data_IF_910546487743
#
_entry.id   IF_910546487743
#
_cell.length_a   1.000
_cell.length_b   1.000
_cell.length_c   1.000
_cell.angle_alpha   90.00
_cell.angle_beta   90.00
_cell.angle_gamma   90.00
#
_symmetry.space_group_name_H-M   'P 1'
#
loop_
_entity.id
_entity.type
_entity.pdbx_description
1 polymer ?
#
# COMPACT_ATOMS: atom_id res chain seq x y z
N UNK A 1 -9.52 -11.77 -12.82
CA UNK A 1 -9.10 -11.09 -11.28
C UNK A 1 -7.70 -10.80 -11.72
N UNK A 2 -7.40 -9.36 -11.39
CA UNK A 2 -6.10 -8.98 -11.67
C UNK A 2 -4.72 -9.69 -10.39
N UNK A 3 -3.47 -9.56 -10.76
CA UNK A 3 -2.20 -10.54 -9.88
C UNK A 3 -1.16 -9.19 -9.90
N UNK A 4 -1.07 -8.59 -8.99
CA UNK A 4 0.08 -8.15 -8.57
C UNK A 4 1.03 -8.52 -7.82
N UNK A 5 1.90 -8.03 -7.34
CA UNK A 5 3.32 -8.88 -6.79
C UNK A 5 3.78 -7.94 -5.91
N UNK A 6 3.76 -8.01 -4.50
CA UNK A 6 4.74 -7.21 -3.54
C UNK A 6 6.41 -7.79 -3.28
N UNK A 7 7.30 -7.07 -3.61
CA UNK A 7 8.39 -6.57 -2.98
C UNK A 7 9.24 -7.33 -1.70
N UNK A 8 10.48 -7.80 -1.72
CA UNK A 8 11.02 -6.98 -0.43
C UNK A 8 11.77 -5.80 -0.47
N UNK A 9 12.06 -5.42 -1.96
CA UNK A 9 12.60 -4.12 -2.11
C UNK A 9 13.97 -3.82 -1.25
N UNK A 10 14.83 -4.93 -1.09
CA UNK A 10 16.32 -4.83 -0.86
C UNK A 10 17.39 -4.47 -1.57
N UNK A 11 18.43 -4.02 -1.39
CA UNK A 11 19.49 -3.57 -2.19
C UNK A 11 20.11 -5.10 -2.51
N UNK A 12 19.61 -6.07 -2.11
CA UNK A 12 20.33 -7.51 -2.01
C UNK A 12 19.33 -8.26 -2.87
N UNK A 13 18.31 -7.70 -3.03
CA UNK A 13 17.15 -8.44 -3.99
C UNK A 13 17.44 -8.09 -5.63
N UNK A 14 16.72 -8.92 -6.35
CA UNK A 14 16.37 -8.36 -7.77
C UNK A 14 16.20 -6.46 -7.72
N UNK A 15 16.56 -5.92 -8.32
CA UNK A 15 16.66 -4.59 -8.68
C UNK A 15 15.19 -4.32 -9.25
N UNK A 16 14.32 -3.34 -8.83
CA UNK A 16 13.03 -2.61 -8.96
C UNK A 16 12.99 -2.67 -10.98
N UNK A 17 13.86 -2.16 -11.57
CA UNK A 17 14.02 -1.76 -13.34
C UNK A 17 13.51 -3.16 -13.88
N UNK A 18 14.77 -4.72 -13.32
CA UNK A 18 14.00 -5.11 -13.74
C UNK A 18 13.43 -6.44 -13.39
N UNK A 19 12.75 -6.27 -11.84
CA UNK A 19 11.59 -6.97 -11.17
C UNK A 19 10.06 -6.22 -11.77
N UNK A 20 10.37 -4.42 -12.42
CA UNK A 20 9.16 -3.67 -12.95
C UNK A 20 9.08 -4.65 -14.32
N UNK A 21 10.47 -4.58 -15.43
CA UNK A 21 10.02 -5.51 -17.05
C UNK A 21 9.72 -7.06 -16.85
N UNK A 22 10.35 -7.85 -16.09
CA UNK A 22 9.67 -8.99 -15.77
C UNK A 22 8.09 -9.40 -15.26
N UNK A 23 7.67 -8.59 -14.26
CA UNK A 23 6.15 -8.74 -13.52
C UNK A 23 5.05 -7.90 -15.23
N UNK A 24 5.70 -6.83 -16.06
CA UNK A 24 4.65 -6.68 -17.17
C UNK A 24 4.94 -8.20 -18.27
N UNK A 25 6.20 -8.48 -18.58
CA UNK A 25 6.18 -9.65 -19.92
C UNK A 25 5.89 -11.00 -18.79
N UNK A 26 5.14 -10.83 -17.82
CA UNK A 26 4.24 -12.02 -17.85
C UNK A 26 3.03 -11.82 -17.01
N UNK A 27 2.44 -10.71 -17.33
CA UNK A 27 0.97 -10.17 -16.93
C UNK A 27 0.53 -10.11 -15.84
N UNK A 28 1.15 -9.85 -15.20
CA UNK A 28 1.15 -9.26 -13.52
C UNK A 28 0.70 -8.10 -14.01
N UNK A 29 -0.15 -7.18 -12.93
CA UNK A 29 -0.77 -5.80 -13.46
C UNK A 29 -0.02 -4.66 -12.71
N UNK A 30 0.16 -5.25 -11.52
CA UNK A 30 0.49 -4.13 -10.41
C UNK A 30 2.03 -4.36 -9.96
N UNK A 31 3.24 -3.42 -9.45
CA UNK A 31 4.44 -3.94 -8.48
C UNK A 31 3.91 -2.98 -7.07
N UNK A 32 3.88 -3.83 -6.19
CA UNK A 32 3.70 -2.99 -4.65
C UNK A 32 5.31 -3.02 -4.28
N UNK A 33 5.23 -2.12 -3.50
CA UNK A 33 6.88 -1.41 -2.60
C UNK A 33 6.48 -1.18 -1.55
N UNK A 34 6.66 -2.22 -0.05
CA UNK A 34 6.72 -1.49 1.22
C UNK A 34 7.53 -0.47 1.68
N UNK A 35 7.62 -0.10 3.05
CA UNK A 35 8.17 0.88 3.40
C UNK A 35 8.58 0.75 4.75
N UNK A 36 9.90 0.95 5.23
CA UNK A 36 10.60 1.42 6.42
C UNK A 36 11.98 2.08 6.64
N UNK A 37 11.67 3.01 7.01
CA UNK A 37 12.59 4.06 6.64
C UNK A 37 14.07 3.46 7.21
N UNK A 38 14.30 2.98 8.51
CA UNK A 38 14.63 2.77 9.61
C UNK A 38 13.98 1.62 10.56
N UNK A 39 14.81 1.10 11.56
CA UNK A 39 14.07 0.33 12.80
C UNK A 39 14.93 0.71 13.94
N UNK A 40 14.12 1.42 14.67
CA UNK A 40 14.92 1.81 15.81
C UNK A 40 15.40 0.73 16.82
N UNK A 41 16.97 0.86 17.22
CA UNK A 41 18.06 -0.02 18.00
C UNK A 41 17.13 -0.44 19.62
N UNK A 42 16.46 0.36 19.92
CA UNK A 42 15.44 0.75 21.16
C UNK A 42 14.16 -0.04 20.99
N UNK A 43 13.33 -0.84 20.10
CA UNK A 43 12.15 -0.63 19.77
C UNK A 43 11.57 -1.29 20.34
N UNK A 44 10.34 -0.77 21.29
CA UNK A 44 9.72 -2.14 22.25
C UNK A 44 8.32 -2.29 21.33
N UNK A 45 8.24 -1.65 20.27
CA UNK A 45 6.96 -2.26 19.43
C UNK A 45 7.22 -3.71 19.11
N UNK A 46 6.40 -4.84 19.22
CA UNK A 46 6.41 -6.06 18.81
C UNK A 46 6.20 -5.91 17.21
N UNK A 47 6.73 -6.77 16.41
CA UNK A 47 6.03 -7.02 15.35
C UNK A 47 4.81 -7.77 14.70
N UNK A 48 4.36 -7.64 14.15
CA UNK A 48 3.08 -7.93 14.00
C UNK A 48 3.09 -9.34 13.66
N UNK A 49 4.07 -10.08 12.71
CA UNK A 49 4.39 -11.37 12.19
C UNK A 49 4.53 -12.20 13.46
N UNK A 50 5.11 -11.62 14.77
CA UNK A 50 5.71 -12.55 15.34
C UNK A 50 7.41 -12.98 15.42
N UNK A 51 7.70 -13.27 16.82
CA UNK A 51 9.11 -13.49 16.56
C UNK A 51 9.72 -12.21 16.56
N UNK A 52 11.08 -12.67 15.75
CA UNK A 52 11.99 -11.56 15.49
C UNK A 52 11.75 -11.33 14.06
N UNK A 53 11.80 -9.92 14.34
CA UNK A 53 11.98 -8.75 12.81
C UNK A 53 12.92 -9.27 12.04
N UNK A 54 12.41 -10.13 10.98
CA UNK A 54 13.33 -10.04 9.46
C UNK A 54 14.24 -8.92 9.08
N UNK A 55 15.23 -9.37 8.62
CA UNK A 55 16.58 -8.41 7.94
C UNK A 55 15.67 -7.39 6.93
N UNK A 56 15.07 -7.87 6.32
CA UNK A 56 14.12 -7.02 5.14
C UNK A 56 13.43 -6.03 5.66
N UNK A 57 13.34 -5.44 6.75
CA UNK A 57 12.69 -4.68 7.45
C UNK A 57 13.48 -3.61 7.76
N UNK A 58 14.79 -3.65 7.94
CA UNK A 58 15.75 -2.44 7.81
C UNK A 58 16.81 -2.45 6.48
N UNK A 59 16.23 -3.30 5.73
CA UNK A 59 17.03 -3.08 4.40
C UNK A 59 16.36 -2.39 3.19
N UNK A 60 15.35 -1.76 3.53
CA UNK A 60 14.22 -1.25 2.35
C UNK A 60 14.92 -0.18 1.68
N UNK A 61 14.82 -0.31 0.65
CA UNK A 61 15.00 1.19 -0.08
C UNK A 61 14.31 1.78 -0.17
N UNK A 62 14.11 3.18 -0.62
CA UNK A 62 13.20 4.19 -0.53
C UNK A 62 12.19 3.58 -1.92
N UNK A 63 10.60 3.75 -1.32
CA UNK A 63 9.61 2.83 -2.04
C UNK A 63 9.41 3.79 -3.48
N UNK A 64 9.56 5.25 -3.77
CA UNK A 64 9.62 5.99 -4.55
C UNK A 64 10.45 6.17 -5.54
N UNK A 65 11.51 6.33 -5.28
CA UNK A 65 12.81 5.67 -6.42
C UNK A 65 12.48 4.19 -6.67
N UNK A 66 12.13 3.41 -6.38
CA UNK A 66 12.21 1.67 -6.54
C UNK A 66 11.13 1.56 -7.78
N UNK A 67 9.84 2.86 -7.59
CA UNK A 67 8.70 2.30 -8.39
C UNK A 67 9.04 3.53 -9.56
N UNK A 68 9.81 4.59 -9.41
CA UNK A 68 10.12 5.40 -10.71
C UNK A 68 11.15 4.35 -11.32
N UNK A 69 12.01 3.40 -10.76
CA UNK A 69 12.77 2.91 -11.08
C UNK A 69 11.81 2.01 -12.29
N UNK A 70 10.85 1.05 -12.35
CA UNK A 70 10.13 0.23 -12.76
C UNK A 70 9.38 0.97 -13.52
N UNK A 71 9.06 2.38 -13.19
CA UNK A 71 7.92 2.89 -14.41
C UNK A 71 8.99 3.56 -15.27
N UNK A 72 10.45 3.77 -15.29
CA UNK A 72 10.94 4.16 -16.65
C UNK A 72 11.30 2.79 -17.65
N UNK A 73 11.04 1.84 -17.19
CA UNK A 73 11.11 0.37 -17.79
C UNK A 73 9.71 -0.53 -18.85
N UNK A 74 8.73 0.07 -18.00
CA UNK A 74 7.45 -0.44 -18.27
C UNK A 74 6.19 0.77 -19.00
N UNK A 75 5.05 0.12 -19.48
CA UNK A 75 3.96 0.65 -19.93
C UNK A 75 3.08 0.90 -19.20
N UNK A 76 2.65 -0.06 -18.37
CA UNK A 76 1.43 -0.54 -18.16
C UNK A 76 0.81 -1.10 -16.91
N UNK A 77 2.28 -1.72 -16.06
CA UNK A 77 2.42 -1.76 -15.18
C UNK A 77 2.05 -0.68 -13.67
N UNK A 78 0.52 -0.66 -13.23
CA UNK A 78 0.56 -0.51 -11.92
C UNK A 78 1.42 -0.24 -10.94
N UNK A 79 2.06 0.95 -10.24
CA UNK A 79 3.18 1.33 -9.29
C UNK A 79 2.34 2.03 -8.12
N UNK A 80 2.64 1.15 -7.14
CA UNK A 80 1.75 1.09 -5.70
C UNK A 80 2.62 0.96 -4.65
N UNK A 81 2.41 1.88 -3.58
CA UNK A 81 3.43 1.61 -2.33
C UNK A 81 2.09 0.55 -1.69
N UNK A 82 3.13 -0.53 -0.94
CA UNK A 82 2.63 -1.82 -0.08
C UNK A 82 2.75 -2.06 1.39
N UNK A 83 2.98 -0.83 2.00
CA UNK A 83 2.39 0.62 2.00
C UNK A 83 3.18 1.45 2.57
N UNK A 84 2.90 2.54 2.26
CA UNK A 84 3.99 4.45 2.42
C UNK A 84 3.38 4.43 3.74
N UNK A 85 4.36 4.85 4.58
CA UNK A 85 4.07 4.91 5.94
C UNK A 85 3.72 6.40 6.43
N UNK A 86 2.65 6.94 6.11
CA UNK A 86 2.60 8.20 5.39
C UNK A 86 2.49 8.83 6.25
N UNK A 87 2.26 8.95 7.85
CA UNK A 87 2.95 10.09 8.35
C UNK A 87 4.25 10.40 8.55
N UNK A 88 5.37 9.43 8.17
CA UNK A 88 6.91 9.47 8.59
C UNK A 88 7.08 10.28 7.51
N UNK A 89 6.57 11.26 6.52
CA UNK A 89 7.13 12.01 5.62
C UNK A 89 6.85 13.38 6.19
N UNK A 90 7.49 14.06 5.45
CA UNK A 90 7.08 15.70 5.40
C UNK A 90 6.37 16.07 4.19
N UNK A 91 4.90 16.32 4.59
CA UNK A 91 3.77 16.88 4.04
C UNK A 91 3.69 17.54 2.22
N UNK A 92 4.28 18.03 2.46
CA UNK A 92 4.69 19.16 1.04
C UNK A 92 5.80 18.22 0.46
N UNK A 93 6.91 17.59 0.61
CA UNK A 93 8.12 17.07 -0.51
C UNK A 93 7.11 15.62 -0.36
N UNK A 94 6.23 15.04 0.21
CA UNK A 94 5.70 13.86 -0.26
C UNK A 94 4.05 13.80 -1.23
N UNK A 95 3.78 15.07 -1.05
CA UNK A 95 2.52 15.54 -2.17
C UNK A 95 3.22 15.41 -3.74
N UNK A 96 4.27 16.53 -3.82
CA UNK A 96 5.38 16.52 -4.77
C UNK A 96 5.86 15.21 -5.55
N UNK A 97 6.73 14.28 -4.75
CA UNK A 97 7.59 13.18 -4.44
C UNK A 97 6.40 12.13 -5.28
N UNK A 98 4.74 12.08 -4.92
CA UNK A 98 3.88 10.98 -5.75
C UNK A 98 3.31 11.92 -6.63
N UNK A 99 3.11 13.22 -6.96
CA UNK A 99 2.77 13.49 -7.69
C UNK A 99 3.59 13.78 -9.13
N UNK A 100 4.82 13.57 -8.80
CA UNK A 100 6.25 13.31 -9.66
C UNK A 100 6.26 11.91 -10.26
N UNK A 101 6.06 10.82 -9.70
CA UNK A 101 6.02 9.10 -10.12
C UNK A 101 4.94 9.58 -11.56
N UNK A 102 4.00 10.16 -10.59
CA UNK A 102 2.46 10.02 -11.62
C UNK A 102 2.26 10.05 -12.90
N UNK A 103 2.84 11.51 -12.91
CA UNK A 103 3.23 12.13 -13.97
C UNK A 103 4.58 11.58 -15.08
N UNK A 104 5.59 11.33 -14.23
CA UNK A 104 6.52 10.39 -14.94
C UNK A 104 6.13 9.34 -15.59
N UNK A 105 4.91 8.27 -15.07
CA UNK A 105 4.27 7.19 -15.36
C UNK A 105 3.12 7.62 -16.41
N UNK A 106 2.85 8.32 -16.47
CA UNK A 106 1.92 8.56 -16.97
C UNK A 106 0.29 8.17 -16.55
N UNK A 107 0.23 8.47 -15.04
CA UNK A 107 -0.76 8.01 -14.65
C UNK A 107 -0.85 6.66 -13.92
N UNK A 108 -0.02 6.38 -13.84
CA UNK A 108 -0.10 4.60 -13.11
C UNK A 108 -0.02 4.11 -11.39
N UNK A 109 0.30 5.70 -10.98
CA UNK A 109 0.50 5.65 -9.69
C UNK A 109 -0.89 5.53 -8.81
N UNK A 110 -0.51 4.22 -8.37
CA UNK A 110 -1.18 4.09 -6.87
C UNK A 110 -1.11 4.28 -5.24
N UNK A 111 -1.39 5.35 -4.26
CA UNK A 111 -1.17 5.48 -3.45
C UNK A 111 -1.31 4.59 -2.43
N UNK A 112 -0.77 3.26 -2.00
CA UNK A 112 -0.92 2.37 -0.60
C UNK A 112 -0.91 3.24 0.76
N UNK A 113 -1.37 3.72 1.56
CA UNK A 113 -1.24 3.87 2.90
C UNK A 113 -1.47 3.18 4.21
N UNK A 114 -0.65 3.38 5.33
CA UNK A 114 -0.79 3.23 6.42
C UNK A 114 -0.20 3.85 7.74
N UNK A 115 -0.73 3.60 8.33
CA UNK A 115 -0.31 3.88 9.75
C UNK A 115 1.05 3.85 10.82
N UNK A 116 1.40 2.58 10.13
CA UNK A 116 2.51 1.75 10.60
C UNK A 116 2.45 1.31 12.07
N UNK A 117 3.16 0.43 12.22
CA UNK A 117 3.25 -0.72 13.53
C UNK A 117 4.18 -0.06 14.58
N UNK A 118 4.94 0.51 14.28
CA UNK A 118 6.09 0.86 15.32
C UNK A 118 5.87 2.12 15.77
N UNK A 119 5.80 2.27 16.85
CA UNK A 119 5.84 3.57 17.49
C UNK A 119 6.84 4.19 17.46
N UNK A 120 7.90 3.75 17.46
CA UNK A 120 9.28 4.45 18.61
C UNK A 120 9.42 4.87 16.84
N UNK A 121 9.73 4.42 15.65
CA UNK A 121 9.92 4.69 14.16
C UNK A 121 8.79 6.18 13.87
N UNK A 122 7.56 6.23 14.44
CA UNK A 122 6.70 7.58 14.47
C UNK A 122 7.14 8.43 14.80
N UNK A 123 7.90 8.28 16.64
CA UNK A 123 7.96 8.95 16.91
C UNK A 123 9.56 9.68 16.56
N UNK A 124 10.40 9.51 15.97
CA UNK A 124 10.85 9.60 15.91
C UNK A 124 11.23 10.89 14.24
N UNK A 125 10.30 10.46 13.73
CA UNK A 125 9.72 11.50 12.65
C UNK A 125 8.50 12.58 12.98
N UNK A 126 7.43 12.04 13.97
CA UNK A 126 6.32 12.86 14.26
C UNK A 126 6.42 12.68 15.49
N UNK A 127 7.37 13.19 16.81
CA UNK A 127 6.81 13.34 18.08
C UNK A 127 5.30 13.85 18.20
N UNK A 128 5.12 14.83 17.70
CA UNK A 128 4.02 15.46 18.18
C UNK A 128 2.62 14.55 17.71
N UNK A 129 2.70 13.71 16.80
CA UNK A 129 1.61 12.66 16.96
C UNK A 129 2.00 11.82 17.88
N UNK A 130 0.96 11.68 19.01
CA UNK A 130 0.86 10.48 20.24
C UNK A 130 0.27 8.98 18.65
N UNK A 131 0.87 8.19 19.47
CA UNK A 131 0.85 6.53 18.50
C UNK A 131 -0.89 5.88 18.18
N UNK A 132 -1.58 6.60 19.41
CA UNK A 132 -2.82 5.99 19.56
C UNK A 132 -4.04 7.30 19.22
N UNK A 133 -2.82 8.27 17.97
CA UNK A 133 -3.64 8.98 17.47
C UNK A 133 -3.63 9.13 15.92
N UNK A 134 -2.52 8.35 15.00
CA UNK A 134 -2.01 8.06 14.02
C UNK A 134 -3.19 8.13 13.56
N UNK A 135 -4.22 7.51 13.58
CA UNK A 135 -5.28 7.04 12.67
C UNK A 135 -5.75 8.28 12.32
N UNK A 136 -6.28 9.45 13.06
CA UNK A 136 -6.97 10.81 12.97
C UNK A 136 -6.03 11.71 12.04
N UNK A 137 -4.72 11.83 12.43
CA UNK A 137 -3.81 12.30 11.78
C UNK A 137 -3.03 11.98 10.45
N UNK A 138 -3.69 10.90 9.75
CA UNK A 138 -3.14 10.02 8.91
C UNK A 138 -4.90 10.53 8.14
N UNK A 139 -6.19 10.84 8.55
CA UNK A 139 -7.65 11.24 7.68
C UNK A 139 -6.52 12.78 7.32
N UNK A 140 -6.44 13.24 8.63
CA UNK A 140 -6.12 14.45 8.39
C UNK A 140 -5.30 15.35 7.08
N UNK A 141 -3.69 14.63 7.32
CA UNK A 141 -3.29 14.65 5.86
C UNK A 141 -3.35 13.63 4.75
N UNK A 142 -4.22 12.80 4.99
CA UNK A 142 -4.92 12.55 3.44
C UNK A 142 -6.06 13.85 3.26
N UNK A 143 -6.26 14.78 3.67
CA UNK A 143 -7.30 15.47 3.34
C UNK A 143 -6.56 16.57 2.55
N UNK A 144 -5.54 17.15 3.31
CA UNK A 144 -4.28 17.72 2.83
C UNK A 144 -3.66 17.53 1.80
N UNK A 145 -3.61 16.68 1.19
CA UNK A 145 -2.42 16.23 0.03
C UNK A 145 -3.89 16.15 -1.21
N UNK A 146 -5.57 15.77 -0.69
CA UNK A 146 -6.05 16.13 -1.49
C UNK A 146 -6.60 17.84 -1.96
N UNK A 147 -6.00 18.22 -1.09
CA UNK A 147 -6.27 19.90 -1.56
C UNK A 147 -4.81 19.87 -2.12
N UNK A 148 -3.76 19.88 -1.75
CA UNK A 148 -2.40 19.87 -2.16
C UNK A 148 -2.87 19.66 -3.91
N UNK A 149 -3.46 18.47 -4.43
CA UNK A 149 -3.59 18.12 -5.51
C UNK A 149 -4.73 18.38 -6.17
N UNK A 150 -5.53 18.84 -5.77
CA UNK A 150 -7.35 19.34 -6.38
C UNK A 150 -7.33 20.88 -6.17
N UNK A 151 -6.90 21.54 -5.05
CA UNK A 151 -7.58 23.23 -5.16
C UNK A 151 -6.84 23.96 -6.14
N UNK A 152 -7.33 24.81 -6.44
CA UNK A 152 -6.81 25.78 -6.93
C UNK A 152 -5.64 26.98 -6.30
N UNK A 153 -6.08 27.04 -5.18
CA UNK A 153 -5.18 27.69 -4.43
C UNK A 153 -5.06 26.16 -2.56
N UNK A 154 -4.27 25.42 -2.73
CA UNK A 154 -4.28 24.66 -1.83
C UNK A 154 -3.52 25.46 -0.27
N UNK A 155 -4.35 25.05 0.57
CA UNK A 155 -3.98 25.50 2.06
C UNK A 155 -4.83 24.02 2.98
N UNK A 156 -4.16 24.55 4.10
CA UNK A 156 -4.49 23.48 5.23
C UNK A 156 -4.80 23.99 6.98
N UNK A 157 -5.37 23.96 7.20
CA UNK A 157 -4.94 24.38 8.71
C UNK A 157 -5.98 23.07 9.58
N UNK A 158 -5.32 21.85 10.05
CA UNK A 158 -5.95 21.01 10.92
C UNK A 158 -4.79 21.02 12.27
N UNK A 159 -5.15 19.93 12.73
CA UNK A 159 -4.58 19.85 14.15
C UNK A 159 -3.04 19.25 14.00
N UNK A 160 -2.99 18.51 13.26
CA UNK A 160 -1.21 17.59 12.82
C UNK A 160 -0.59 18.49 11.44
N UNK A 161 -1.49 18.92 11.09
CA UNK A 161 -0.74 19.79 9.15
C UNK A 161 -1.25 20.38 9.05
N UNK A 162 -0.29 21.47 8.79
CA UNK A 162 -0.95 23.09 8.56
C UNK A 162 0.17 23.58 7.52
N UNK A 163 -0.97 24.47 5.95
CA UNK A 163 0.11 24.87 5.59
C UNK A 163 -0.52 26.27 5.13
N UNK A 164 0.12 27.11 5.07
CA UNK A 164 -0.56 28.66 4.33
C UNK A 164 -1.09 28.57 2.74
N UNK A 165 -1.84 29.40 2.04
CA UNK A 165 -1.97 29.43 0.60
C UNK A 165 -0.71 29.25 -0.12
N UNK A 166 -0.91 27.72 -1.35
CA UNK A 166 0.37 27.97 -1.97
C UNK A 166 0.20 27.55 -3.37
N UNK A 167 0.95 27.47 -4.47
CA UNK A 167 0.61 26.97 -5.47
C UNK A 167 1.84 25.55 -5.61
N UNK A 168 1.32 24.43 -5.88
CA UNK A 168 1.63 23.52 -6.62
C UNK A 168 1.43 22.68 -7.35
N UNK A 169 2.51 22.92 -8.30
CA UNK A 169 2.98 22.77 -9.85
C UNK A 169 3.92 21.69 -9.83
N UNK A 170 3.98 20.56 -10.55
CA UNK A 170 3.21 20.15 -11.38
C UNK A 170 1.49 19.23 -10.48
N UNK A 171 0.70 19.37 -11.25
CA UNK A 171 -0.55 18.56 -10.96
C UNK A 171 -0.10 17.04 -11.48
N UNK A 172 -1.44 15.92 -10.34
CA UNK A 172 -1.52 14.19 -10.87
C UNK A 172 -2.12 14.54 -11.94
N UNK A 173 -1.67 13.37 -13.13
CA UNK A 173 -2.14 12.89 -14.03
C UNK A 173 -3.37 12.55 -13.85
N UNK A 174 -3.61 11.91 -12.69
CA UNK A 174 -4.83 10.99 -12.37
C UNK A 174 -5.42 12.20 -11.66
N UNK A 175 -7.07 12.20 -11.15
CA UNK A 175 -8.01 13.42 -10.88
C UNK A 175 -9.10 12.58 -10.29
N UNK A 176 -9.27 12.15 -9.06
CA UNK A 176 -8.39 12.12 -8.50
C UNK A 176 -7.08 11.62 -8.58
N UNK A 177 -5.83 11.38 -7.70
CA UNK A 177 -5.00 10.38 -7.95
C UNK A 177 -5.24 9.33 -6.44
N UNK A 178 -5.64 8.33 -7.01
CA UNK A 178 -6.03 7.25 -6.38
C UNK A 178 -4.98 6.47 -4.99
N UNK A 179 -5.96 6.89 -3.88
CA UNK A 179 -5.07 6.66 -2.52
C UNK A 179 -5.86 4.62 -2.31
N UNK A 180 -5.21 4.08 -1.61
CA UNK A 180 -5.77 3.02 -1.10
C UNK A 180 -4.83 2.89 0.14
N UNK A 181 -6.10 1.97 0.95
CA UNK A 181 -5.70 2.14 2.59
C UNK A 181 -5.37 0.95 3.13
N UNK A 182 -4.18 0.40 3.27
CA UNK A 182 -3.99 -0.81 4.44
C UNK A 182 -4.05 -1.04 5.67
N UNK A 183 -5.23 -1.68 5.58
CA UNK A 183 -5.92 -1.79 7.55
C UNK A 183 -6.77 -3.11 7.16
N UNK A 184 -6.23 -4.10 8.00
CA UNK A 184 -7.81 -5.02 8.68
C UNK A 184 -8.48 -5.36 9.82
N UNK A 185 -8.18 -4.54 10.80
CA UNK A 185 -9.22 -4.39 11.54
C UNK A 185 -9.91 -3.29 11.78
N UNK A 186 -11.06 -3.36 12.65
CA UNK A 186 -12.62 -2.54 12.67
C UNK A 186 -12.32 -0.89 12.53
N UNK A 187 -11.32 -0.62 13.14
CA UNK A 187 -10.81 0.95 13.00
C UNK A 187 -10.19 1.72 11.58
N UNK A 188 -9.60 0.23 11.15
CA UNK A 188 -8.79 0.55 9.63
C UNK A 188 -9.80 0.52 8.69
N UNK A 189 -10.97 -0.48 9.05
CA UNK A 189 -11.84 -0.68 7.78
C UNK A 189 -12.32 0.31 7.98
N UNK A 190 -13.20 0.82 9.10
CA UNK A 190 -13.83 2.53 9.14
C UNK A 190 -13.22 3.61 8.54
N UNK A 191 -11.83 3.65 8.46
CA UNK A 191 -10.75 4.90 7.60
C UNK A 191 -10.95 4.35 6.21
N UNK A 192 -10.86 3.48 5.74
CA UNK A 192 -10.79 2.89 4.40
C UNK A 192 -12.13 3.20 3.78
N UNK A 193 -13.63 2.23 4.19
CA UNK A 193 -14.58 3.17 4.35
C UNK A 193 -15.30 4.15 3.67
N UNK A 194 -14.34 4.88 4.45
CA UNK A 194 -15.25 6.61 4.94
C UNK A 194 -14.50 7.39 4.02
N UNK A 195 -12.89 7.06 3.42
CA UNK A 195 -12.19 8.35 2.62
C UNK A 195 -11.70 7.57 1.63
N UNK A 196 -10.84 6.27 1.44
CA UNK A 196 -10.22 5.60 0.39
C UNK A 196 -10.99 5.24 -0.87
N UNK A 197 -10.18 5.89 -1.62
CA UNK A 197 -10.63 5.25 -3.01
C UNK A 197 -10.29 3.87 -3.61
N UNK A 198 -9.22 2.69 -3.35
CA UNK A 198 -9.11 1.38 -2.65
C UNK A 198 -8.84 1.17 -1.53
N UNK A 199 -8.98 -0.40 -1.38
CA UNK A 199 -9.04 -0.92 0.00
C UNK A 199 -8.08 -2.22 -0.21
N UNK A 200 -6.92 -2.38 0.50
CA UNK A 200 -5.39 -3.11 0.19
C UNK A 200 -5.22 -3.88 1.75
N UNK A 201 -5.97 -4.40 2.28
CA UNK A 201 -5.93 -5.50 3.41
C UNK A 201 -5.17 -6.59 3.00
N UNK A 202 -4.77 -7.35 4.32
CA UNK A 202 -3.99 -8.37 4.44
C UNK A 202 -4.89 -9.59 4.35
N UNK A 203 -5.30 -10.43 3.83
CA UNK A 203 -6.02 -11.70 4.14
C UNK A 203 -5.68 -12.68 4.94
N UNK A 204 -4.88 -12.44 5.81
CA UNK A 204 -4.41 -13.72 7.25
C UNK A 204 -5.15 -12.52 8.30
N UNK A 205 -5.27 -11.06 7.91
CA UNK A 205 -5.59 -10.08 9.09
C UNK A 205 -6.85 -10.32 9.41
N UNK A 206 -7.64 -10.05 8.61
CA UNK A 206 -9.84 -10.29 8.31
C UNK A 206 -10.01 -11.53 8.86
N UNK A 207 -11.31 -10.66 10.07
CA UNK A 207 -11.60 -11.35 10.88
C UNK A 207 -13.35 -12.15 10.97
N UNK A 208 -13.87 -12.53 10.95
CA UNK A 208 -15.27 -12.51 11.95
C UNK A 208 -15.23 -12.39 13.21
N UNK A 209 -16.91 -12.08 13.79
CA UNK A 209 -17.23 -11.53 14.61
C UNK A 209 -16.68 -12.57 15.87
N UNK A 210 -16.42 -13.49 15.36
CA UNK A 210 -15.72 -14.57 17.03
C UNK A 210 -14.12 -14.11 17.03
N UNK A 211 -13.65 -13.45 16.11
CA UNK A 211 -11.79 -13.10 15.77
C UNK A 211 -11.78 -14.29 15.02
N UNK A 212 -11.40 -15.17 14.59
CA UNK A 212 -11.23 -16.21 13.27
C UNK A 212 -10.53 -15.52 12.21
N UNK A 213 -9.85 -16.26 11.54
CA UNK A 213 -9.19 -15.62 10.27
C UNK A 213 -10.72 -16.00 9.26
N UNK A 214 -11.16 -15.35 8.57
CA UNK A 214 -12.48 -15.08 7.79
C UNK A 214 -12.54 -14.21 6.39
N UNK A 215 -11.86 -14.15 5.22
CA UNK A 215 -11.84 -12.99 4.45
C UNK A 215 -13.53 -12.36 4.08
N UNK A 216 -14.06 -13.59 3.90
CA UNK A 216 -15.66 -13.13 3.40
C UNK A 216 -16.09 -12.30 4.32
N UNK A 217 -15.98 -12.87 5.81
CA UNK A 217 -17.05 -11.91 6.17
C UNK A 217 -15.65 -10.43 6.82
N UNK A 218 -14.57 -10.27 6.81
CA UNK A 218 -13.78 -9.39 7.11
C UNK A 218 -14.18 -8.48 5.57
N UNK A 219 -14.58 -8.42 4.29
CA UNK A 219 -15.49 -7.83 3.01
C UNK A 219 -16.68 -7.50 3.41
N UNK A 220 -17.76 -8.50 3.47
CA UNK A 220 -18.69 -7.81 3.92
C UNK A 220 -18.53 -6.93 5.30
N UNK A 221 -17.78 -7.16 6.00
CA UNK A 221 -17.60 -5.92 7.29
C UNK A 221 -16.93 -4.37 6.44
N UNK A 222 -16.68 -4.56 5.67
CA UNK A 222 -15.85 -3.58 4.80
C UNK A 222 -17.29 -2.85 3.93
N UNK A 223 -18.06 -3.43 3.29
CA UNK A 223 -19.08 -3.24 2.52
C UNK A 223 -20.51 -2.52 3.31
N UNK A 224 -20.40 -3.43 4.30
CA UNK A 224 -21.41 -2.42 5.65
C UNK A 224 -21.49 -1.26 6.10
N UNK A 225 -20.06 -1.19 6.05
CA UNK A 225 -19.35 0.25 6.76
C UNK A 225 -19.74 1.18 5.73
N UNK A 226 -19.14 0.86 4.44
CA UNK A 226 -19.18 1.86 3.35
C UNK A 226 -20.51 2.29 2.94
N UNK A 227 -21.62 1.21 2.80
CA UNK A 227 -23.03 1.38 2.48
C UNK A 227 -23.13 2.45 3.90
N UNK A 228 -22.99 2.37 5.27
CA UNK A 228 -23.15 3.40 6.50
C UNK A 228 -22.26 4.45 5.99
N UNK A 229 -21.45 4.64 5.23
CA UNK A 229 -20.49 5.76 5.50
C UNK A 229 -21.54 6.69 4.04
N UNK A 230 -22.47 6.32 3.07
CA UNK A 230 -23.49 6.65 2.54
C UNK A 230 -22.43 6.85 1.02
N UNK A 231 -21.55 5.98 1.31
CA UNK A 231 -20.87 5.44 -0.14
C UNK A 231 -20.96 3.73 -0.86
N UNK A 232 -20.89 3.92 -2.35
CA UNK A 232 -21.33 2.57 -2.57
C UNK A 232 -19.83 1.67 -2.98
N UNK A 233 -20.31 0.30 -2.47
CA UNK A 233 -18.91 -0.26 -1.95
C UNK A 233 -18.54 -0.76 -3.03
N UNK A 234 -18.86 -1.01 -4.03
CA UNK A 234 -18.63 -1.23 -5.49
C UNK A 234 -17.80 -0.20 -6.06
N UNK A 235 -17.98 1.19 -5.86
CA UNK A 235 -16.73 2.02 -6.65
C UNK A 235 -15.47 1.69 -5.71
N UNK A 236 -15.47 1.07 -4.92
CA UNK A 236 -14.08 1.03 -3.86
C UNK A 236 -13.57 -0.15 -3.97
N UNK A 237 -12.29 -0.73 -4.81
CA UNK A 237 -11.79 -1.90 -5.73
C UNK A 237 -11.02 -2.22 -4.12
N UNK A 238 -11.37 -4.02 -4.22
CA UNK A 238 -9.89 -4.33 -3.25
C UNK A 238 -8.85 -4.91 -3.86
N UNK A 239 -7.93 -4.37 -3.22
CA UNK A 239 -6.51 -5.10 -3.41
C UNK A 239 -6.32 -5.85 -2.44
N UNK A 240 -6.46 -7.46 -2.43
CA UNK A 240 -6.17 -8.28 -1.15
C UNK A 240 -4.65 -9.15 -1.30
N UNK A 241 -3.84 -8.70 -0.11
CA UNK A 241 -2.35 -9.01 -0.19
C UNK A 241 -2.41 -10.42 0.93
N UNK A 242 -1.83 -11.22 -0.34
CA UNK A 242 -1.71 -12.85 0.41
C UNK A 242 -0.52 -13.26 0.10
N UNK A 243 0.05 -13.77 1.12
CA UNK A 243 1.93 -14.09 1.66
C UNK A 243 1.41 -15.44 1.24
N UNK A 244 3.08 -15.51 1.03
CA UNK A 244 3.45 -17.21 0.43
C UNK A 244 3.15 -17.78 -0.57
N UNK A 245 2.60 -18.40 -0.83
CA UNK A 245 2.54 -19.52 -2.50
C UNK A 245 0.93 -20.02 -2.19
N UNK A 246 -0.09 -19.37 -1.84
CA UNK A 246 -1.40 -19.89 -2.40
C UNK A 246 -1.70 -20.56 -3.61
N UNK A 247 -2.78 -21.16 -3.27
CA UNK A 247 -3.20 -22.12 -4.58
C UNK A 247 -4.61 -21.61 -5.09
N UNK A 248 -4.42 -21.83 -6.65
CA UNK A 248 -5.52 -21.16 -7.54
C UNK A 248 -6.69 -21.13 -7.01
N UNK A 249 -7.54 -22.19 -6.64
CA UNK A 249 -8.48 -22.29 -5.21
C UNK A 249 -8.92 -21.59 -4.30
N UNK A 250 -7.74 -21.34 -3.59
CA UNK A 250 -7.78 -20.07 -2.73
C UNK A 250 -8.03 -18.66 -3.94
N UNK A 251 -7.37 -18.44 -4.87
CA UNK A 251 -7.14 -17.04 -5.51
C UNK A 251 -8.73 -17.06 -6.25
N UNK A 252 -9.23 -18.08 -6.94
CA UNK A 252 -10.46 -18.00 -7.38
C UNK A 252 -11.59 -17.79 -6.60
N UNK A 253 -11.65 -18.41 -5.31
CA UNK A 253 -12.37 -17.93 -4.23
C UNK A 253 -12.09 -16.35 -4.04
N UNK A 254 -11.38 -16.13 -3.98
CA UNK A 254 -11.68 -14.16 -3.83
C UNK A 254 -11.79 -13.57 -4.81
N UNK A 255 -11.68 -13.75 -5.92
CA UNK A 255 -12.51 -13.32 -7.43
C UNK A 255 -13.91 -13.41 -7.10
N UNK A 256 -14.46 -14.48 -7.04
CA UNK A 256 -16.13 -14.79 -6.02
C UNK A 256 -16.46 -13.84 -4.92
N UNK A 257 -15.65 -13.26 -4.03
CA UNK A 257 -15.92 -12.85 -3.45
C UNK A 257 -15.85 -10.77 -3.96
N UNK A 258 -15.70 -10.66 -5.15
CA UNK A 258 -15.46 -9.50 -5.54
C UNK A 258 -13.76 -8.64 -5.77
N UNK A 259 -13.09 -9.32 -4.76
CA UNK A 259 -11.40 -8.75 -5.30
C UNK A 259 -11.11 -8.73 -6.30
N UNK A 260 -10.66 -7.80 -7.20
CA UNK A 260 -10.28 -6.89 -7.83
C UNK A 260 -9.07 -7.16 -8.42
N UNK A 261 -7.92 -7.08 -6.89
CA UNK A 261 -6.82 -7.76 -7.91
C UNK A 261 -6.44 -8.39 -6.24
N UNK A 262 -5.55 -9.45 -6.16
CA UNK A 262 -4.89 -10.23 -5.75
C UNK A 262 -3.44 -9.92 -5.58
N UNK A 263 -2.94 -9.28 -4.38
CA UNK A 263 -1.04 -8.53 -4.65
C UNK A 263 -0.62 -10.18 -3.62
N UNK A 264 0.14 -10.99 -4.84
CA UNK A 264 1.17 -11.89 -3.99
C UNK A 264 2.26 -11.48 -3.65
N UNK A 265 3.18 -11.77 -2.35
CA UNK A 265 4.61 -12.05 -1.60
C UNK A 265 4.69 -13.09 -1.02
N UNK A 266 6.07 -13.20 -1.45
CA UNK A 266 6.98 -14.02 -0.74
C UNK A 266 6.70 -14.26 0.81
N UNK A 267 6.85 -15.40 1.30
CA UNK A 267 6.83 -15.69 2.66
C UNK A 267 8.03 -14.85 3.71
N UNK A 268 7.39 -13.67 3.85
CA UNK A 268 8.94 -13.31 5.27
C UNK A 268 9.44 -12.49 4.09
N UNK A 269 10.05 -11.20 4.96
CA UNK A 269 10.70 -10.53 4.49
C UNK A 269 12.56 -10.46 5.34
N UNK A 270 13.23 -11.70 4.93
CA UNK A 270 14.34 -12.16 5.23
C UNK A 270 15.36 -11.73 3.88
N UNK A 271 16.23 -11.06 3.96
CA UNK A 271 17.25 -10.44 3.17
C UNK A 271 18.55 -11.48 3.02
N UNK A 272 18.67 -12.31 4.07
CA UNK A 272 20.00 -13.02 4.26
C UNK A 272 19.41 -14.67 3.57
N UNK A 273 18.02 -14.59 3.17
CA UNK A 273 17.48 -15.70 2.24
C UNK A 273 17.99 -15.83 0.82
N UNK A 274 18.00 -16.74 0.18
CA UNK A 274 18.51 -16.59 -1.05
C UNK A 274 17.33 -15.96 -2.07
N UNK A 275 17.36 -15.21 -3.02
CA UNK A 275 17.21 -14.45 -3.75
C UNK A 275 15.83 -15.45 -4.57
N UNK A 276 14.72 -15.69 -4.71
CA UNK A 276 13.71 -16.11 -5.36
C UNK A 276 12.82 -15.81 -6.13
N UNK A 277 12.93 -14.38 -5.82
CA UNK A 277 11.99 -14.00 -7.11
C UNK A 277 11.74 -14.20 -8.65
N UNK A 278 12.73 -14.93 -9.32
CA UNK A 278 12.16 -15.64 -10.69
C UNK A 278 11.41 -16.69 -10.38
N UNK A 279 11.79 -17.76 -9.61
CA UNK A 279 11.48 -18.97 -9.36
C UNK A 279 9.78 -18.41 -8.75
N UNK A 280 9.77 -18.15 -8.37
CA UNK A 280 8.31 -17.30 -7.66
C UNK A 280 7.18 -16.54 -8.79
N UNK A 281 7.86 -15.96 -9.33
CA UNK A 281 7.24 -15.13 -10.89
C UNK A 281 7.19 -16.38 -11.75
N UNK A 282 7.74 -17.21 -12.29
CA UNK A 282 7.36 -18.47 -13.16
C UNK A 282 6.61 -18.85 -12.53
N UNK A 283 6.25 -19.62 -11.27
CA UNK A 283 5.64 -20.57 -10.86
C UNK A 283 3.92 -19.70 -10.99
N UNK A 284 3.64 -18.66 -10.54
CA UNK A 284 2.61 -17.81 -10.65
C UNK A 284 2.13 -17.16 -12.43
N UNK A 285 3.23 -17.33 -12.96
CA UNK A 285 2.74 -17.06 -14.75
C UNK A 285 1.58 -17.28 -15.63
N UNK A 286 1.51 -18.71 -15.08
CA UNK A 286 0.15 -19.39 -15.51
C UNK A 286 -1.08 -19.17 -15.24
N UNK A 287 -0.77 -18.79 -13.53
CA UNK A 287 -1.88 -18.99 -13.14
C UNK A 287 -2.60 -17.53 -13.24
N UNK A 288 -1.30 -16.08 -13.39
CA UNK A 288 -2.00 -15.30 -14.04
C UNK A 288 -2.91 -15.12 -14.95
N UNK A 289 -2.48 -15.86 -16.11
CA UNK A 289 -3.00 -15.97 -17.34
C UNK A 289 -4.09 -16.34 -17.17
N UNK A 290 -4.81 -17.43 -16.30
CA UNK A 290 -5.84 -18.01 -15.99
C UNK A 290 -6.89 -16.93 -14.76
N UNK A 291 -6.33 -16.03 -14.43
CA UNK A 291 -7.30 -15.03 -13.63
C UNK A 291 -7.81 -13.72 -14.26
N UNK A 292 -7.20 -13.89 -16.17
CA UNK A 292 -6.87 -12.49 -16.43
C UNK A 292 -8.25 -12.57 -17.17
#
# INVERSE_FOLDING_TARGET
>A
MKVGYLTINSATQIRPDTLGRELEERGFDSIWVPEHSHIPMDRRSEYPGGGELPSGYWSMMDPFVSLQAAASVTTDLVLATGICLLLEHDLLALAKTVTTVDVLSEGRMLLGIGVGWNAEELENHRPDVPFNRRYSAMRERVAALRSLWHDDVPKFDGTYDRFSPVRSEPRPVQNPLPIALGNAGPVGIGHAAEYADHWCPIDAQLRNADGKPDVAAGIAQFRDKTEAAGRNPDDIPISLFSWGTPPIERLASYAELGVERVVLGPAGFDVAAEDRTMEFLDRYTPIVAELA
#
